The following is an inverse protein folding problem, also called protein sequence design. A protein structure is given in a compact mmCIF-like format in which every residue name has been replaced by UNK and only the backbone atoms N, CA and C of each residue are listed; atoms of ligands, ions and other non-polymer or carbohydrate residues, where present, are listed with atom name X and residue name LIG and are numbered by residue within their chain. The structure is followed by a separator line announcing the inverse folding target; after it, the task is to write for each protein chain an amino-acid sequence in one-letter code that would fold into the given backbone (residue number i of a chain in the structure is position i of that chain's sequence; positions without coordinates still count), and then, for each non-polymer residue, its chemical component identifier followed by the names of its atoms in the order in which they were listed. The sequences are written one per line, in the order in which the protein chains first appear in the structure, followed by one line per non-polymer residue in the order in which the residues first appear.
data_IF_399026811425
#
_entry.id   IF_399026811425
#
_cell.length_a   1.000
_cell.length_b   1.000
_cell.length_c   1.000
_cell.angle_alpha   90.00
_cell.angle_beta   90.00
_cell.angle_gamma   90.00
#
_symmetry.space_group_name_H-M   'P 1'
#
loop_
_entity.id
_entity.type
_entity.pdbx_description
1 polymer ?
#
# COMPACT_ATOMS: atom_id res chain seq x y z
N UNK A 1 -18.71 7.52 14.95
CA UNK A 1 -19.00 6.74 14.73
C UNK A 1 -18.34 5.36 16.10
N UNK A 2 -18.49 4.76 16.27
CA UNK A 2 -17.19 4.02 17.32
C UNK A 2 -16.60 2.51 16.62
N UNK A 3 -15.90 2.95 16.03
CA UNK A 3 -14.87 1.97 14.86
C UNK A 3 -14.65 0.47 15.82
N UNK A 4 -14.51 0.65 16.93
CA UNK A 4 -13.72 -0.83 18.35
C UNK A 4 -12.71 -0.56 17.45
N UNK A 5 -11.89 0.38 17.49
CA UNK A 5 -10.27 0.31 17.11
C UNK A 5 -9.61 0.41 18.39
N UNK A 6 -9.69 0.90 18.95
CA UNK A 6 -9.03 1.80 20.25
C UNK A 6 -8.11 0.22 20.71
N UNK A 7 -6.58 0.42 20.70
CA UNK A 7 -5.92 -0.26 21.29
C UNK A 7 -5.70 -1.93 20.43
N UNK A 8 -6.02 -1.61 18.94
CA UNK A 8 -5.42 -2.36 17.93
C UNK A 8 -4.12 -1.83 17.13
N UNK A 9 -3.58 -3.35 16.86
CA UNK A 9 -2.62 -2.62 16.21
C UNK A 9 -2.80 -2.75 14.32
N UNK A 10 -2.37 -1.66 14.21
CA UNK A 10 -1.91 -1.56 11.80
C UNK A 10 -0.76 -1.34 11.61
N UNK A 11 -0.70 -2.44 10.39
CA UNK A 11 0.70 -2.11 9.86
C UNK A 11 -0.01 -1.69 8.53
N UNK A 12 0.48 -0.49 8.02
CA UNK A 12 0.45 0.36 6.52
C UNK A 12 2.00 0.17 5.80
N UNK A 13 1.68 -0.24 4.79
CA UNK A 13 3.02 -0.46 3.87
C UNK A 13 3.00 0.79 2.98
N UNK A 14 4.09 1.44 2.73
CA UNK A 14 4.34 2.45 2.06
C UNK A 14 3.64 3.71 2.59
N UNK A 15 3.45 3.98 3.78
CA UNK A 15 2.80 5.06 4.40
C UNK A 15 3.37 6.13 5.18
N UNK A 16 4.54 6.50 4.39
CA UNK A 16 5.64 8.15 4.74
C UNK A 16 4.86 9.14 3.92
N UNK A 17 4.00 9.04 2.93
CA UNK A 17 3.63 9.95 2.36
C UNK A 17 1.82 9.15 1.52
N UNK A 18 1.07 10.77 1.11
CA UNK A 18 0.02 9.88 0.39
C UNK A 18 -1.20 9.39 1.09
N UNK A 19 -1.88 8.53 0.51
CA UNK A 19 -2.96 7.53 1.04
C UNK A 19 -2.77 7.09 1.75
N UNK A 20 -1.57 6.03 2.50
CA UNK A 20 -1.07 5.79 3.68
C UNK A 20 -0.57 6.01 4.87
N UNK A 21 -0.10 7.95 4.99
CA UNK A 21 -0.07 8.67 5.70
C UNK A 21 -1.39 9.06 6.00
N UNK A 22 -2.15 9.49 5.34
CA UNK A 22 -3.68 9.85 5.78
C UNK A 22 -4.44 9.16 6.23
N UNK A 23 -4.21 7.31 5.97
CA UNK A 23 -5.00 6.41 6.27
C UNK A 23 -4.22 5.87 7.32
N UNK A 24 -3.00 6.20 7.85
CA UNK A 24 -2.08 5.97 9.38
C UNK A 24 -2.64 7.15 10.37
N UNK A 25 -2.88 8.77 10.11
CA UNK A 25 -3.40 9.51 10.79
C UNK A 25 -5.15 9.34 11.20
N UNK A 26 -5.31 8.70 10.36
CA UNK A 26 -7.25 8.61 10.74
C UNK A 26 -7.20 7.59 11.73
N UNK A 27 -6.51 6.02 11.55
CA UNK A 27 -5.95 4.85 12.40
C UNK A 27 -5.73 4.89 13.80
N UNK A 28 -4.66 6.38 14.02
CA UNK A 28 -3.77 6.68 15.09
C UNK A 28 -5.12 7.93 15.79
N UNK A 29 -5.84 8.36 15.24
CA UNK A 29 -6.97 9.59 16.24
C UNK A 29 -8.34 8.27 16.51
N UNK A 30 -8.41 7.05 15.69
CA UNK A 30 -8.89 6.16 16.32
C UNK A 30 -8.65 5.52 17.61
N UNK A 31 -7.30 5.56 18.02
CA UNK A 31 -6.72 5.02 19.15
C UNK A 31 -6.02 3.87 18.98
N UNK A 32 -5.79 3.42 17.67
CA UNK A 32 -4.36 2.62 17.49
C UNK A 32 -3.42 2.82 17.65
N UNK A 33 -2.52 1.57 17.78
CA UNK A 33 -1.02 1.65 16.97
C UNK A 33 -1.07 1.35 15.87
N UNK A 34 -0.26 2.57 15.32
CA UNK A 34 0.51 2.07 14.03
C UNK A 34 1.59 1.56 13.41
N UNK A 35 2.01 1.17 12.91
CA UNK A 35 3.41 0.77 12.24
C UNK A 35 3.24 1.59 11.23
N UNK A 36 4.30 2.54 10.46
CA UNK A 36 4.16 3.31 9.45
C UNK A 36 5.22 2.33 8.32
N UNK A 37 5.42 2.42 7.17
CA UNK A 37 6.64 1.98 6.38
C UNK A 37 7.27 2.72 5.60
N UNK A 38 8.24 2.75 4.94
CA UNK A 38 8.77 3.63 4.06
C UNK A 38 10.20 3.01 3.63
N UNK A 39 11.03 3.17 2.41
CA UNK A 39 12.39 3.18 2.06
C UNK A 39 13.50 3.37 2.13
N UNK A 40 13.32 4.54 3.50
CA UNK A 40 14.27 5.12 3.82
C UNK A 40 14.48 5.47 5.53
N UNK A 41 15.05 5.61 6.14
CA UNK A 41 15.01 6.16 7.90
C UNK A 41 14.14 7.51 7.57
N UNK A 42 15.28 8.30 7.12
CA UNK A 42 15.12 9.74 7.49
C UNK A 42 13.28 9.99 6.45
N UNK A 43 12.78 9.55 5.52
CA UNK A 43 11.45 9.48 5.18
C UNK A 43 10.36 9.02 6.37
N UNK A 44 10.82 7.83 7.07
CA UNK A 44 10.31 7.46 7.84
C UNK A 44 10.03 7.89 9.31
N UNK A 45 11.36 8.49 9.66
CA UNK A 45 11.12 9.36 10.95
C UNK A 45 10.48 10.87 10.75
N UNK A 46 10.63 11.43 9.95
CA UNK A 46 10.10 12.71 8.89
C UNK A 46 8.27 12.45 9.33
N UNK A 47 7.69 11.56 8.67
CA UNK A 47 6.30 10.98 8.84
C UNK A 47 5.80 10.73 10.12
N UNK A 48 6.74 10.36 11.16
CA UNK A 48 6.91 9.83 12.59
C UNK A 48 6.63 10.93 13.19
N UNK A 49 7.44 11.95 12.68
CA UNK A 49 7.35 13.43 13.67
C UNK A 49 5.84 14.17 13.17
N UNK A 50 5.78 14.23 12.35
CA UNK A 50 4.63 14.74 11.81
C UNK A 50 3.27 14.11 12.16
N UNK A 51 3.37 12.59 12.07
CA UNK A 51 2.05 12.18 12.53
C UNK A 51 1.41 12.66 14.43
N UNK A 52 2.61 12.81 15.12
CA UNK A 52 2.81 13.25 16.40
C UNK A 52 2.53 14.64 16.42
N UNK A 53 3.03 15.31 15.53
CA UNK A 53 2.23 16.52 15.57
C UNK A 53 0.49 17.14 15.36
N UNK A 54 0.69 15.98 14.74
CA UNK A 54 -1.09 16.26 13.80
C UNK A 54 -2.04 15.53 14.54
N UNK A 55 -1.52 14.13 15.40
CA UNK A 55 -2.31 13.28 16.29
C UNK A 55 -1.60 13.31 17.83
N UNK A 56 -2.76 13.80 18.94
CA UNK A 56 -2.74 13.71 20.21
C UNK A 56 -2.29 12.41 20.73
N UNK A 57 -1.38 12.21 21.44
CA UNK A 57 -1.31 10.89 21.75
C UNK A 57 -0.97 9.57 20.96
N UNK A 58 -0.33 10.15 19.89
CA UNK A 58 -0.23 9.38 18.47
C UNK A 58 0.60 7.83 18.78
N UNK A 59 -0.20 6.63 19.09
CA UNK A 59 0.87 5.73 19.06
C UNK A 59 1.48 5.07 18.01
N UNK A 60 2.37 5.86 17.14
CA UNK A 60 3.36 5.56 16.02
C UNK A 60 4.82 5.16 15.81
N UNK A 61 4.91 4.20 15.29
CA UNK A 61 6.64 3.60 14.83
C UNK A 61 6.83 3.31 13.36
N UNK A 62 7.78 3.06 13.06
CA UNK A 62 8.55 2.82 11.92
C UNK A 62 9.17 1.69 11.28
N UNK A 63 8.83 1.13 9.98
CA UNK A 63 9.76 0.07 10.02
C UNK A 63 10.35 0.59 8.51
N UNK A 64 11.46 0.61 8.59
CA UNK A 64 12.34 0.29 7.09
C UNK A 64 12.42 -1.19 6.45
N UNK A 65 12.27 -0.85 5.29
CA UNK A 65 11.87 -1.89 4.26
C UNK A 65 11.30 -1.20 2.75
N UNK A 66 12.28 -2.15 1.90
CA UNK A 66 12.18 -1.80 0.05
C UNK A 66 11.67 -3.24 -0.33
N UNK A 67 10.54 -3.20 -0.67
CA UNK A 67 9.58 -4.11 -0.98
C UNK A 67 9.92 -4.86 -2.62
N UNK A 68 11.11 -3.60 -3.58
CA UNK A 68 11.81 -3.95 -4.43
C UNK A 68 12.61 -5.22 -3.86
N UNK A 69 13.24 -5.37 -2.57
CA UNK A 69 14.27 -6.40 -2.15
C UNK A 69 13.22 -7.40 -1.12
N UNK A 70 12.87 -8.76 -1.45
CA UNK A 70 12.11 -9.75 -0.78
C UNK A 70 12.52 -9.78 0.33
N UNK A 71 14.02 -10.14 0.62
CA UNK A 71 14.83 -10.52 1.80
C UNK A 71 14.53 -9.33 2.76
N UNK A 72 14.38 -8.06 2.70
CA UNK A 72 13.81 -6.97 3.88
C UNK A 72 12.24 -7.27 4.30
N UNK A 73 11.59 -7.81 3.42
CA UNK A 73 10.31 -8.26 4.21
C UNK A 73 10.31 -8.97 5.32
N UNK A 74 11.24 -9.67 5.61
CA UNK A 74 11.51 -10.68 6.55
C UNK A 74 11.72 -9.88 7.71
N UNK A 75 12.37 -8.61 7.97
CA UNK A 75 12.82 -7.76 8.68
C UNK A 75 11.58 -7.17 9.62
N UNK A 76 10.12 -6.89 8.28
CA UNK A 76 9.13 -6.65 9.02
C UNK A 76 8.71 -7.50 9.94
N UNK A 77 8.67 -9.06 9.61
CA UNK A 77 8.06 -9.86 10.75
C UNK A 77 8.58 -10.10 12.16
N UNK A 78 10.35 -9.77 12.03
CA UNK A 78 10.90 -9.85 13.27
C UNK A 78 10.68 -8.90 13.75
N UNK A 79 10.51 -7.26 13.46
CA UNK A 79 9.84 -6.17 14.40
C UNK A 79 8.52 -6.67 14.41
N UNK A 80 7.83 -6.65 13.93
CA UNK A 80 6.21 -6.93 14.56
C UNK A 80 5.31 -8.52 13.85
N UNK A 81 5.42 -8.86 14.99
CA UNK A 81 4.98 -10.41 14.44
C UNK A 81 3.62 -10.83 14.39
N UNK A 82 2.78 -9.18 14.82
CA UNK A 82 1.19 -9.81 14.88
C UNK A 82 0.28 -8.16 14.51
N UNK A 83 -0.53 -8.15 13.79
CA UNK A 83 -1.42 -6.84 13.17
C UNK A 83 -2.52 -7.42 13.76
N UNK A 84 -3.90 -6.45 14.30
CA UNK A 84 -5.04 -6.63 13.77
C UNK A 84 -5.26 -6.42 12.22
N UNK A 85 -4.78 -5.43 11.46
CA UNK A 85 -5.27 -4.03 10.80
C UNK A 85 -3.81 -4.34 9.88
N UNK A 86 -4.12 -5.19 8.69
CA UNK A 86 -3.22 -4.88 7.81
C UNK A 86 -3.64 -3.62 6.03
N UNK A 87 -3.11 -3.11 6.06
CA UNK A 87 -3.25 -2.32 4.89
C UNK A 87 -2.00 -2.08 3.81
N UNK A 88 -2.48 -2.75 2.54
CA UNK A 88 -1.64 -3.25 1.78
C UNK A 88 -1.66 -1.85 0.45
N UNK A 89 -0.59 -1.07 0.95
CA UNK A 89 -0.94 0.02 0.21
C UNK A 89 0.50 0.44 -0.77
N UNK A 90 1.43 0.00 -0.37
CA UNK A 90 2.66 0.02 -0.92
C UNK A 90 1.99 0.06 -2.61
N UNK A 91 3.02 0.88 -3.45
CA UNK A 91 2.77 0.76 -4.55
C UNK A 91 3.51 1.58 -5.67
N UNK A 92 4.32 1.19 -6.96
CA UNK A 92 4.75 1.90 -8.03
C UNK A 92 3.93 1.94 -9.03
N UNK A 93 4.32 2.97 -10.11
CA UNK A 93 3.78 3.16 -11.29
C UNK A 93 4.69 3.56 -12.46
N UNK A 94 4.44 3.47 -13.88
CA UNK A 94 5.22 3.76 -14.88
C UNK A 94 4.18 4.70 -15.83
N UNK A 95 4.26 5.27 -16.20
CA UNK A 95 3.54 5.80 -18.08
C UNK A 95 4.47 5.44 -18.84
N UNK A 96 4.00 3.75 -19.58
CA UNK A 96 4.51 3.72 -20.94
C UNK A 96 3.96 2.97 -21.97
N UNK A 97 4.20 3.33 -23.27
CA UNK A 97 3.58 2.32 -24.49
C UNK A 97 4.22 0.99 -23.74
N UNK A 98 3.24 0.02 -24.15
CA UNK A 98 3.35 -1.29 -24.16
C UNK A 98 4.66 -1.96 -24.65
N UNK A 99 4.94 -1.81 -25.72
CA UNK A 99 6.21 -1.85 -26.59
C UNK A 99 7.35 -1.84 -25.88
N UNK A 100 7.54 -0.46 -25.48
CA UNK A 100 8.20 -0.02 -24.79
C UNK A 100 8.17 -0.47 -23.27
N UNK A 101 7.65 -1.31 -22.79
CA UNK A 101 7.63 -1.40 -21.37
C UNK A 101 8.70 -2.82 -21.51
N UNK A 102 9.67 -2.78 -20.67
CA UNK A 102 10.14 -3.84 -20.47
C UNK A 102 9.75 -4.91 -19.86
N UNK A 103 10.22 -6.26 -19.88
CA UNK A 103 9.39 -7.47 -18.84
C UNK A 103 10.55 -7.13 -17.37
N UNK A 104 11.70 -6.81 -17.23
CA UNK A 104 12.02 -6.37 -15.76
C UNK A 104 11.08 -5.02 -14.85
N UNK A 105 10.60 -4.33 -15.93
CA UNK A 105 9.33 -3.15 -15.26
C UNK A 105 8.20 -3.80 -14.93
N UNK A 106 7.95 -4.95 -15.72
CA UNK A 106 6.64 -5.47 -14.99
C UNK A 106 6.95 -6.20 -14.06
N UNK A 107 7.64 -6.94 -13.72
CA UNK A 107 8.52 -7.90 -12.95
C UNK A 107 8.31 -6.99 -11.21
N UNK A 108 9.23 -5.69 -11.72
CA UNK A 108 9.38 -4.90 -10.75
C UNK A 108 7.86 -4.40 -9.85
N UNK A 109 7.12 -4.35 -10.93
CA UNK A 109 5.99 -3.69 -10.60
C UNK A 109 4.75 -4.80 -10.01
N UNK A 110 5.07 -5.96 -10.40
CA UNK A 110 4.29 -6.90 -9.43
C UNK A 110 5.34 -7.37 -8.46
N UNK A 111 6.58 -7.27 -8.04
CA UNK A 111 7.28 -7.36 -6.89
C UNK A 111 6.43 -6.57 -5.86
N UNK A 112 6.23 -5.51 -6.57
CA UNK A 112 6.51 -4.38 -5.07
C UNK A 112 4.76 -4.00 -5.30
N UNK A 113 4.09 -4.35 -6.07
CA UNK A 113 2.76 -3.81 -5.64
C UNK A 113 2.15 -5.39 -5.51
N UNK A 114 2.09 -6.84 -5.95
CA UNK A 114 1.05 -7.63 -5.62
C UNK A 114 2.08 -8.48 -4.60
N UNK A 115 3.39 -9.24 -4.70
CA UNK A 115 3.84 -9.99 -4.03
C UNK A 115 4.67 -9.36 -2.70
N UNK A 116 4.52 -7.95 -2.53
CA UNK A 116 4.48 -7.56 -1.55
C UNK A 116 3.31 -7.23 -0.13
N UNK A 117 2.14 -7.52 -0.83
CA UNK A 117 0.99 -8.05 -0.67
C UNK A 117 0.28 -9.03 -0.46
N UNK A 118 1.09 -10.08 -0.72
CA UNK A 118 0.73 -11.60 -0.81
C UNK A 118 2.21 -12.03 0.46
N UNK A 119 3.03 -11.92 0.52
CA UNK A 119 3.45 -11.89 1.58
C UNK A 119 3.11 -11.79 2.62
N UNK A 120 2.57 -10.01 2.77
CA UNK A 120 2.15 -9.32 4.46
C UNK A 120 0.87 -10.58 4.83
N UNK A 121 0.24 -10.18 3.90
CA UNK A 121 -0.96 -11.32 4.13
C UNK A 121 -1.09 -12.67 4.63
N UNK A 122 -0.28 -13.01 3.29
CA UNK A 122 0.22 -15.24 3.76
C UNK A 122 0.98 -15.21 5.15
N UNK A 123 1.57 -13.44 5.87
CA UNK A 123 2.27 -13.89 7.39
C UNK A 123 1.24 -13.15 8.32
N UNK A 124 0.34 -12.61 8.38
CA UNK A 124 -0.51 -11.66 9.26
C UNK A 124 -1.80 -12.68 9.20
N UNK A 125 -2.12 -13.43 8.10
CA UNK A 125 -3.54 -13.95 8.45
C UNK A 125 -3.63 -15.27 8.94
N UNK A 126 -2.48 -15.92 8.74
CA UNK A 126 -2.57 -17.10 9.77
C UNK A 126 -2.99 -16.89 11.43
N UNK A 127 -2.40 -15.68 11.63
CA UNK A 127 -2.70 -15.02 13.34
C UNK A 127 -4.19 -14.12 13.34
N UNK A 128 -4.30 -14.13 12.57
CA UNK A 128 -5.71 -13.21 12.26
C UNK A 128 -6.50 -14.17 12.85
N UNK A 129 -6.42 -15.46 11.59
CA UNK A 129 -7.92 -16.29 11.86
C UNK A 129 -7.52 -17.68 13.39
N UNK A 130 -6.10 -17.20 13.87
CA UNK A 130 -6.50 -18.14 14.96
C UNK A 130 -7.59 -17.04 16.19
N UNK A 131 -6.89 -15.97 15.82
CA UNK A 131 -7.68 -14.90 17.16
C UNK A 131 -8.94 -14.79 16.64
N UNK A 132 -9.63 -15.40 15.66
CA UNK A 132 -11.22 -15.50 15.42
C UNK A 132 -11.10 -13.62 14.97
N UNK A 133 -10.21 -12.55 14.54
CA UNK A 133 -10.14 -11.19 13.90
C UNK A 133 -9.56 -10.89 13.34
N UNK A 134 -9.39 -10.03 12.30
CA UNK A 134 -8.62 -9.61 11.57
C UNK A 134 -9.22 -8.32 10.18
N UNK A 135 -8.69 -7.42 9.71
CA UNK A 135 -8.88 -6.87 8.76
C UNK A 135 -7.77 -6.70 7.67
N UNK A 136 -7.68 -7.38 6.39
CA UNK A 136 -6.86 -7.26 5.95
C UNK A 136 -7.26 -6.00 3.72
N UNK A 137 -6.64 -5.05 4.55
CA UNK A 137 -7.62 -4.13 2.86
C UNK A 137 -6.07 -3.79 1.99
N UNK A 138 -6.45 -3.75 0.69
CA UNK A 138 -5.83 -3.46 -0.38
C UNK A 138 -5.81 -2.38 -1.25
N UNK A 139 -5.24 -1.86 -1.28
CA UNK A 139 -5.44 -0.03 -2.13
C UNK A 139 -5.11 -0.44 -3.56
N UNK A 140 -6.26 -0.70 -4.05
CA UNK A 140 -5.80 -1.01 -5.65
C UNK A 140 -6.29 0.26 -6.39
N UNK A 141 -6.39 0.47 -7.59
CA UNK A 141 -6.83 1.54 -8.88
C UNK A 141 -7.89 1.35 -9.46
N UNK A 142 -8.91 2.53 -10.09
CA UNK A 142 -9.61 3.16 -10.91
C UNK A 142 -8.90 2.04 -11.84
N UNK A 143 -7.51 2.18 -12.53
CA UNK A 143 -7.27 1.69 -13.54
C UNK A 143 -6.91 -0.27 -13.47
N UNK A 144 -7.39 -0.32 -12.35
CA UNK A 144 -8.03 -1.60 -12.90
C UNK A 144 -8.72 -2.29 -13.61
N UNK A 145 -9.86 -1.18 -13.95
CA UNK A 145 -10.91 -1.58 -14.69
C UNK A 145 -10.97 -0.89 -16.24
N UNK A 146 -10.14 0.53 -15.95
CA UNK A 146 -10.45 1.44 -16.76
C UNK A 146 -8.93 1.15 -17.78
N UNK A 147 -8.15 0.61 -17.22
CA UNK A 147 -6.80 0.51 -18.25
C UNK A 147 -6.53 1.25 -19.27
N UNK A 148 -5.35 2.54 -18.98
CA UNK A 148 -5.03 3.15 -19.61
C UNK A 148 -4.29 2.44 -20.57
N UNK A 149 -3.98 2.96 -21.59
CA UNK A 149 -2.96 2.22 -22.78
C UNK A 149 -1.48 2.34 -22.56
N UNK A 150 -1.40 3.56 -21.66
CA UNK A 150 0.13 4.05 -21.42
C UNK A 150 0.26 3.21 -19.71
N UNK A 151 -0.86 2.69 -19.25
CA UNK A 151 -0.33 2.08 -17.68
C UNK A 151 -0.77 0.41 -17.71
N UNK A 152 -0.65 -0.20 -18.83
CA UNK A 152 -1.20 -1.52 -18.66
C UNK A 152 -0.35 -2.01 -17.63
N UNK A 153 0.53 -2.32 -17.70
CA UNK A 153 1.29 -3.36 -16.93
C UNK A 153 1.04 -2.70 -15.28
N UNK A 154 0.69 -1.57 -14.85
CA UNK A 154 0.30 -1.19 -13.72
C UNK A 154 -1.48 -1.71 -13.19
N UNK A 155 -1.59 -1.51 -14.21
CA UNK A 155 -3.02 -2.05 -14.19
C UNK A 155 -3.32 -3.37 -13.92
N UNK A 156 -2.88 -4.23 -14.86
CA UNK A 156 -2.40 -5.41 -14.68
C UNK A 156 -2.73 -6.00 -12.98
N UNK A 157 -1.11 -5.35 -12.38
CA UNK A 157 -0.92 -5.59 -10.64
C UNK A 157 -1.66 -4.99 -10.03
N UNK A 158 -3.11 -4.18 -10.52
CA UNK A 158 -4.34 -3.55 -9.72
C UNK A 158 -5.38 -4.30 -9.43
N UNK A 159 -5.29 -5.46 -10.88
CA UNK A 159 -6.23 -6.32 -11.09
C UNK A 159 -5.70 -7.38 -10.52
N UNK A 160 -4.94 -8.46 -9.99
CA UNK A 160 -4.08 -9.00 -9.02
C UNK A 160 -4.68 -9.02 -8.04
N UNK A 161 -4.57 -7.68 -7.14
CA UNK A 161 -5.31 -7.05 -5.80
C UNK A 161 -6.10 -7.63 -5.67
N UNK A 162 -7.44 -7.48 -6.84
CA UNK A 162 -8.82 -7.94 -6.52
C UNK A 162 -9.27 -9.61 -6.50
N UNK A 163 -8.49 -10.25 -7.34
CA UNK A 163 -8.07 -11.77 -7.45
C UNK A 163 -7.80 -12.22 -5.73
N UNK A 164 -6.96 -11.56 -5.61
CA UNK A 164 -5.80 -11.86 -4.43
C UNK A 164 -6.59 -11.65 -3.13
N UNK A 165 -7.69 -10.41 -3.16
CA UNK A 165 -8.42 -10.04 -1.54
C UNK A 165 -9.67 -10.77 -1.91
N UNK A 166 -10.02 -11.06 -3.02
CA UNK A 166 -11.40 -12.39 -3.24
C UNK A 166 -10.83 -13.74 -2.53
N UNK A 167 -10.10 -14.43 -2.94
CA UNK A 167 -9.20 -15.36 -2.76
C UNK A 167 -9.24 -15.24 -1.31
N UNK A 168 -8.43 -14.32 -0.27
CA UNK A 168 -8.10 -14.35 0.95
C UNK A 168 -9.67 -14.08 1.71
N UNK A 169 -10.47 -13.81 1.30
CA UNK A 169 -12.27 -13.46 1.98
C UNK A 169 -12.81 -14.57 1.51
N UNK A 170 -12.76 -15.76 0.70
CA UNK A 170 -13.22 -17.08 0.76
C UNK A 170 -12.43 -18.06 2.07
N UNK A 171 -11.34 -17.27 1.82
CA UNK A 171 -10.13 -18.26 3.10
C UNK A 171 -10.56 -18.12 4.40
N UNK A 172 -11.11 -16.77 4.60
CA UNK A 172 -11.16 -16.01 6.00
C UNK A 172 -12.84 -16.82 6.06
N UNK A 173 -13.75 -17.72 5.42
CA UNK A 173 -15.03 -17.43 5.26
C UNK A 173 -15.74 -18.38 6.47
N UNK A 174 -16.62 -18.07 7.20
CA UNK A 174 -16.91 -18.37 9.07
C UNK A 174 -15.91 -18.13 10.04
N UNK A 175 -15.23 -17.08 9.57
CA UNK A 175 -14.28 -16.30 10.78
C UNK A 175 -14.36 -15.03 10.89
N UNK A 176 -14.11 -14.20 11.83
CA UNK A 176 -14.15 -12.92 12.09
C UNK A 176 -13.04 -11.68 11.33
N UNK A 177 -12.35 -12.49 10.66
CA UNK A 177 -11.55 -11.89 9.48
C UNK A 177 -12.11 -11.46 8.10
N UNK A 178 -11.54 -10.05 7.45
CA UNK A 178 -12.26 -9.52 6.56
C UNK A 178 -10.90 -9.69 5.78
N UNK A 179 -10.71 -9.29 4.00
CA UNK A 179 -10.23 -9.22 3.28
C UNK A 179 -10.96 -8.23 2.33
N UNK A 180 -10.58 -7.04 1.94
CA UNK A 180 -11.02 -5.89 1.21
C UNK A 180 -10.47 -4.93 0.44
N UNK A 181 -10.95 -4.45 -0.84
CA UNK A 181 -10.32 -3.89 -2.02
C UNK A 181 -11.07 -2.77 -1.62
N UNK A 182 -9.80 -1.35 -1.30
CA UNK A 182 -10.50 -0.28 -1.81
C UNK A 182 -9.87 0.18 -3.53
N UNK A 183 -10.37 1.12 -3.89
CA UNK A 183 -10.46 1.34 -5.55
C UNK A 183 -10.25 3.08 -5.54
N UNK A 184 -9.28 3.52 -5.16
CA UNK A 184 -9.26 4.92 -5.61
C UNK A 184 -9.14 5.71 -6.75
N UNK A 185 -9.87 6.16 -6.99
CA UNK A 185 -9.87 7.49 -8.19
C UNK A 185 -8.57 8.04 -8.63
N UNK A 186 -8.47 9.19 -9.25
CA UNK A 186 -7.52 10.60 -9.29
C UNK A 186 -6.97 10.83 -7.98
N UNK A 187 -6.41 10.88 -7.29
CA UNK A 187 -6.11 11.48 -5.51
C UNK A 187 -4.59 12.09 -5.73
N UNK A 188 -4.90 13.38 -5.46
CA UNK A 188 -4.01 14.55 -5.42
C UNK A 188 -3.20 14.15 -4.15
N UNK A 189 -1.89 13.35 -4.57
CA UNK A 189 -0.90 13.27 -3.61
C UNK A 189 0.63 13.75 -4.48
N UNK A 190 1.42 13.90 -3.21
CA UNK A 190 2.60 14.28 -3.79
C UNK A 190 3.40 13.77 -4.71
N UNK A 191 3.26 11.80 -4.37
CA UNK A 191 3.48 11.73 -6.24
C UNK A 191 2.96 11.41 -7.40
N UNK A 192 1.58 11.72 -7.27
CA UNK A 192 0.53 11.88 -8.02
C UNK A 192 0.88 13.20 -8.89
N UNK A 193 0.95 13.97 -8.32
CA UNK A 193 1.69 15.84 -8.72
C UNK A 193 3.17 15.43 -9.43
N UNK A 194 3.52 15.05 -9.27
CA UNK A 194 5.57 14.28 -9.48
C UNK A 194 5.14 13.77 -10.63
N UNK A 195 3.98 12.77 -10.74
CA UNK A 195 3.48 12.26 -12.12
C UNK A 195 3.57 13.06 -13.11
N UNK A 196 2.14 13.54 -13.07
CA UNK A 196 1.41 14.34 -13.82
C UNK A 196 2.17 15.35 -14.47
N UNK A 197 3.63 15.79 -13.49
CA UNK A 197 4.53 16.90 -14.10
C UNK A 197 5.88 16.41 -15.04
N UNK A 198 5.87 15.15 -14.44
CA UNK A 198 6.54 14.25 -15.86
C UNK A 198 5.63 13.71 -16.98
N UNK A 199 5.05 13.87 -17.18
CA UNK A 199 3.57 13.48 -18.04
C UNK A 199 3.80 14.58 -18.97
N UNK A 200 3.33 16.14 -18.44
CA UNK A 200 3.14 17.03 -18.81
C UNK A 200 4.21 17.59 -19.62
N UNK A 201 5.53 17.29 -19.20
CA UNK A 201 7.20 17.91 -19.61
C UNK A 201 7.36 16.80 -20.98
N UNK A 202 7.00 15.38 -20.80
CA UNK A 202 7.18 14.51 -21.66
C UNK A 202 5.94 14.72 -22.98
N UNK A 203 4.94 15.33 -23.11
CA UNK A 203 4.22 15.60 -23.72
C UNK A 203 4.37 17.02 -24.86
N UNK A 204 4.93 17.80 -23.95
CA UNK A 204 5.83 19.08 -24.51
C UNK A 204 7.04 18.91 -25.37
N UNK A 205 7.72 17.45 -25.06
CA UNK A 205 8.66 17.53 -25.98
C UNK A 205 8.55 17.00 -27.10
N UNK A 206 7.52 15.87 -27.06
CA UNK A 206 7.12 15.13 -28.51
C UNK A 206 6.28 16.67 -29.13
N UNK A 207 5.72 17.46 -28.77
CA UNK A 207 5.00 18.65 -29.38
C UNK A 207 6.00 19.93 -29.91
N UNK A 208 7.21 19.57 -29.65
CA UNK A 208 8.46 20.40 -30.13
C UNK A 208 9.25 20.05 -30.92
N UNK A 209 9.34 18.55 -31.61
CA UNK A 209 9.86 17.50 -32.47
C UNK A 209 9.29 17.18 -33.35
N UNK A 210 7.76 17.67 -34.09
CA UNK A 210 6.79 17.83 -34.72
C UNK A 210 6.75 19.32 -35.48
#
# INVERSE_FOLDING_TARGET
MDLKLKDKTAFISGSTSGIGYAVAKILLGEGMSVYINGRSQNSVDTAISQLKNEVIDASVSGIVADFNQPSQISKIFKTLSEVNVLINNVGIYSSSSFFATSVETWQEQFQVNVMSGVSLSKYYMKKMLHQNWGRILFISSECAYLVPTDMISYSATKAALQATSRGLAQLARGTGVTSNVVVPGSTLSAGAKFFLQEKAAAEKKISSDC
#
